data_IF_546134339655
#
_entry.id   IF_546134339655
#
_cell.length_a   1.000
_cell.length_b   1.000
_cell.length_c   1.000
_cell.angle_alpha   90.00
_cell.angle_beta   90.00
_cell.angle_gamma   90.00
#
_symmetry.space_group_name_H-M   'P 1'
#
loop_
_entity.id
_entity.type
_entity.pdbx_description
1 polymer ?
#
# COMPACT_ATOMS: atom_id res chain seq x y z
N UNK A 1 -12.35 9.69 -15.00
CA UNK A 1 -11.30 9.23 -14.92
C UNK A 1 -10.97 8.13 -13.68
N UNK A 2 -11.13 7.64 -14.03
CA UNK A 2 -11.51 5.98 -13.22
C UNK A 2 -9.65 5.63 -12.29
N UNK A 3 -9.49 6.44 -11.05
CA UNK A 3 -8.41 6.52 -10.28
C UNK A 3 -7.94 5.55 -10.32
N UNK A 4 -6.29 4.57 -10.43
CA UNK A 4 -6.07 3.24 -10.50
C UNK A 4 -5.62 3.13 -8.93
N UNK A 5 -6.51 2.66 -8.27
CA UNK A 5 -5.93 2.38 -7.13
C UNK A 5 -4.28 1.71 -6.44
N UNK A 6 -4.26 0.99 -7.30
CA UNK A 6 -2.61 0.69 -7.71
C UNK A 6 -1.44 1.95 -7.97
N UNK A 7 -1.83 2.35 -8.58
CA UNK A 7 -0.62 3.31 -8.62
C UNK A 7 -0.71 4.36 -7.78
N UNK A 8 -1.96 4.98 -6.86
CA UNK A 8 -2.07 5.39 -5.67
C UNK A 8 -1.42 5.00 -4.58
N UNK A 9 -1.85 3.65 -4.51
CA UNK A 9 -0.54 3.21 -3.31
C UNK A 9 0.84 3.13 -3.21
N UNK A 10 0.68 2.90 -4.94
CA UNK A 10 2.10 2.76 -4.92
C UNK A 10 3.03 4.32 -5.47
N UNK A 11 2.80 5.20 -5.52
CA UNK A 11 2.60 6.28 -5.16
C UNK A 11 3.24 6.95 -3.65
N UNK A 12 2.03 6.21 -3.07
CA UNK A 12 2.12 6.81 -1.24
C UNK A 12 3.35 5.63 -0.79
N UNK A 13 3.83 4.82 -1.30
CA UNK A 13 4.77 4.11 -1.07
C UNK A 13 6.11 4.59 -1.14
N UNK A 14 6.16 4.87 -2.55
CA UNK A 14 7.05 5.67 -3.11
C UNK A 14 7.68 6.93 -2.23
N UNK A 15 6.31 7.62 -1.68
CA UNK A 15 7.13 9.18 -1.11
C UNK A 15 7.27 9.10 0.57
N UNK A 16 6.21 7.74 1.40
CA UNK A 16 6.67 7.68 3.07
C UNK A 16 7.97 6.37 3.30
N UNK A 17 8.25 5.45 1.64
CA UNK A 17 9.26 4.60 2.26
C UNK A 17 8.11 3.30 2.84
N UNK A 18 7.54 3.35 3.56
CA UNK A 18 6.62 2.46 3.99
C UNK A 18 5.47 3.02 4.47
N UNK A 19 4.19 1.85 4.55
CA UNK A 19 2.67 2.28 5.15
C UNK A 19 2.09 0.89 5.64
N UNK A 20 1.01 0.73 6.64
CA UNK A 20 0.13 -0.15 6.55
C UNK A 20 -1.11 0.02 6.27
N UNK A 21 -1.88 -0.80 6.05
CA UNK A 21 -2.95 -1.05 5.85
C UNK A 21 -4.12 0.00 5.95
N UNK A 22 -4.11 0.62 6.89
CA UNK A 22 -4.72 1.21 7.88
C UNK A 22 -4.41 2.94 6.91
N UNK A 23 -3.23 3.23 7.80
CA UNK A 23 -2.87 4.71 6.83
C UNK A 23 -3.01 4.83 5.13
N UNK A 24 -2.37 3.52 4.52
CA UNK A 24 -2.90 3.39 3.12
C UNK A 24 -4.21 3.81 2.86
N UNK A 25 -5.38 3.05 3.66
CA UNK A 25 -6.98 3.43 3.16
C UNK A 25 -7.12 5.17 3.50
N UNK A 26 -6.64 5.66 4.62
CA UNK A 26 -6.76 6.69 4.94
C UNK A 26 -6.52 8.06 3.93
N UNK A 27 -4.95 7.69 3.69
CA UNK A 27 -4.20 8.55 2.95
C UNK A 27 -5.65 8.48 1.53
N UNK A 28 -5.85 7.24 0.67
CA UNK A 28 -6.27 7.27 -0.21
C UNK A 28 -7.81 8.18 0.48
N UNK A 29 -8.74 7.36 1.02
CA UNK A 29 -10.10 8.63 1.28
C UNK A 29 -9.35 10.12 1.39
N UNK A 30 -8.32 10.51 1.71
CA UNK A 30 -7.80 11.76 2.09
C UNK A 30 -7.83 12.74 0.71
N UNK A 31 -7.45 11.59 -0.27
CA UNK A 31 -7.76 12.17 -1.86
C UNK A 31 -8.47 11.99 -2.90
N UNK A 32 -9.61 11.71 -2.21
CA UNK A 32 -11.12 11.40 -2.65
C UNK A 32 -11.34 10.14 -3.38
N UNK A 33 -10.54 9.25 -3.08
CA UNK A 33 -10.43 7.81 -3.50
C UNK A 33 -11.15 7.09 -2.67
N UNK A 34 -12.42 6.68 -2.79
CA UNK A 34 -13.17 5.84 -2.14
C UNK A 34 -13.09 4.54 -2.37
N UNK A 35 -12.41 4.10 -1.26
CA UNK A 35 -12.35 2.74 -0.62
C UNK A 35 -12.41 1.82 0.48
N UNK A 36 -12.39 0.94 0.74
CA UNK A 36 -12.79 -0.12 1.78
C UNK A 36 -11.17 -0.65 1.68
N UNK A 37 -10.81 -0.54 3.13
CA UNK A 37 -10.05 -1.62 3.86
C UNK A 37 -9.62 -3.01 2.81
N UNK A 38 -10.66 -3.54 2.36
CA UNK A 38 -10.53 -5.13 2.00
C UNK A 38 -10.22 -4.82 0.39
N UNK A 39 -10.62 -3.20 -0.73
CA UNK A 39 -10.20 -3.21 -1.97
C UNK A 39 -8.37 -3.01 -1.30
N UNK A 40 -8.16 -2.41 -0.67
CA UNK A 40 -6.60 -1.97 -0.42
C UNK A 40 -5.96 -2.95 -0.18
N UNK A 41 -6.39 -4.43 0.82
CA UNK A 41 -5.92 -5.64 0.66
C UNK A 41 -5.53 -6.65 -0.55
N UNK A 42 -6.67 -6.36 -1.07
CA UNK A 42 -6.55 -7.06 -2.49
C UNK A 42 -5.68 -6.59 -3.25
N UNK A 43 -5.51 -4.73 -3.80
CA UNK A 43 -4.84 -4.67 -4.29
C UNK A 43 -3.12 -4.89 -3.54
N UNK A 44 -3.10 -4.67 -2.30
CA UNK A 44 -1.75 -5.01 -1.99
C UNK A 44 -1.28 -6.56 -1.77
N UNK A 45 -2.23 -7.29 -2.03
CA UNK A 45 -1.73 -8.68 -2.26
C UNK A 45 -1.49 -9.17 -3.38
N UNK A 46 -2.04 -8.28 -4.58
CA UNK A 46 -1.86 -8.62 -5.87
C UNK A 46 -0.69 -7.89 -5.93
N UNK A 47 -0.29 -6.80 -6.03
CA UNK A 47 1.15 -6.37 -5.77
C UNK A 47 2.28 -6.83 -4.85
N UNK A 48 2.23 -7.44 -3.97
CA UNK A 48 3.35 -8.58 -3.40
C UNK A 48 3.22 -9.68 -4.08
N UNK A 49 2.52 -10.73 -4.95
CA UNK A 49 2.64 -11.74 -5.37
C UNK A 49 3.11 -11.01 -6.96
N UNK A 50 3.18 -10.27 -7.41
CA UNK A 50 3.90 -9.54 -8.50
C UNK A 50 4.97 -8.97 -8.17
N UNK A 51 5.58 -9.67 -6.97
CA UNK A 51 6.92 -8.88 -6.42
C UNK A 51 6.92 -7.01 -6.40
N UNK A 52 6.58 -6.12 -6.77
CA UNK A 52 6.61 -4.87 -6.62
C UNK A 52 6.78 -4.36 -5.41
N UNK A 53 5.92 -4.70 -3.90
CA UNK A 53 6.04 -4.58 -2.70
C UNK A 53 6.32 -5.70 -2.18
N UNK A 54 6.67 -5.58 -1.04
CA UNK A 54 7.24 -6.50 0.11
C UNK A 54 6.42 -5.98 1.31
N UNK A 55 6.66 -7.30 2.31
CA UNK A 55 6.13 -6.81 3.79
C UNK A 55 7.36 -6.73 4.40
N UNK A 56 7.32 -5.61 5.23
CA UNK A 56 8.67 -5.18 6.40
C UNK A 56 7.94 -5.00 7.78
N UNK A 57 9.03 -5.19 8.73
CA UNK A 57 8.29 -5.60 9.69
C UNK A 57 9.10 -4.83 11.02
N UNK A 58 8.49 -3.96 10.90
CA UNK A 58 9.42 -2.59 11.88
C UNK A 58 9.56 -3.02 13.58
N UNK A 59 8.42 -3.27 14.07
CA UNK A 59 8.71 -3.96 15.31
C UNK A 59 8.38 -5.11 15.96
N UNK A 60 8.11 -5.70 16.38
CA UNK A 60 7.96 -6.73 17.66
C UNK A 60 6.39 -7.05 17.30
N UNK A 61 6.04 -5.76 17.33
CA UNK A 61 4.38 -5.60 17.06
C UNK A 61 3.46 -6.45 15.73
N UNK A 62 4.19 -6.87 15.29
CA UNK A 62 3.80 -7.51 13.82
C UNK A 62 2.66 -7.21 12.97
N UNK A 63 2.91 -5.77 13.12
CA UNK A 63 2.01 -5.51 12.14
C UNK A 63 2.78 -5.19 10.91
N UNK A 64 1.72 -5.23 9.75
CA UNK A 64 2.20 -5.45 8.16
C UNK A 64 2.79 -4.33 7.99
N UNK A 65 3.97 -3.98 7.41
CA UNK A 65 3.96 -2.73 6.78
C UNK A 65 4.43 -3.34 5.03
N UNK A 66 4.07 -2.29 4.10
CA UNK A 66 4.16 -2.78 2.78
C UNK A 66 5.34 -1.19 2.37
N UNK A 67 6.29 -1.80 1.71
CA UNK A 67 7.22 -0.69 0.94
C UNK A 67 7.07 -1.11 -0.27
N UNK A 68 7.98 -0.35 -1.38
CA UNK A 68 8.41 -0.80 -2.45
C UNK A 68 9.44 -1.71 -2.35
N UNK A 69 9.95 -3.04 -3.07
CA UNK A 69 10.62 -3.54 -3.71
C UNK A 69 11.47 -2.84 -3.98
N UNK A 70 13.10 -2.69 -3.90
CA UNK A 70 13.81 -1.98 -4.61
C UNK A 70 14.21 -3.57 -5.57
N UNK A 71 14.09 -2.68 -6.51
CA UNK A 71 15.03 -3.87 -7.66
C UNK A 71 16.27 -3.25 -7.51
N UNK A 72 17.22 -4.88 -7.10
CA UNK A 72 18.62 -4.36 -7.85
C UNK A 72 19.22 -4.91 -8.94
#
# INVERSE_FOLDING_TARGET
MKQNLREEIVSILRREGYSTVAILTRKLNERGVECTRQKVERVLRNLTRENVIEVYYINANHRRHYRLRLCR
#
